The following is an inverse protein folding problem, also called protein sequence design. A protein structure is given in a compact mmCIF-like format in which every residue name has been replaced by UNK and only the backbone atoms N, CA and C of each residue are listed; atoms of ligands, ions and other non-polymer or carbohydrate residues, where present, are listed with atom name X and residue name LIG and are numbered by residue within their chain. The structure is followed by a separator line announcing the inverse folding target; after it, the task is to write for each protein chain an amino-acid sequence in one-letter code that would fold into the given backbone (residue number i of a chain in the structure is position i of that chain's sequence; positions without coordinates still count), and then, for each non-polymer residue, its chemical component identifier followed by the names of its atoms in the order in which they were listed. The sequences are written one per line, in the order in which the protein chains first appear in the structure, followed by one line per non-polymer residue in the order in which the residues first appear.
data_IF_894707713564
#
_entry.id   IF_894707713564
#
_cell.length_a   1.000
_cell.length_b   1.000
_cell.length_c   1.000
_cell.angle_alpha   90.00
_cell.angle_beta   90.00
_cell.angle_gamma   90.00
#
_symmetry.space_group_name_H-M   'P 1'
#
loop_
_entity.id
_entity.type
_entity.pdbx_description
1 polymer ?
#
# COMPACT_ATOMS: atom_id res chain seq x y z
N UNK A 1 -11.13 29.95 -5.03
CA UNK A 1 -11.87 29.34 -3.57
C UNK A 1 -12.38 27.97 -3.54
N UNK A 2 -10.78 27.43 -2.44
CA UNK A 2 -11.52 25.68 -2.21
C UNK A 2 -12.33 25.64 -1.33
N UNK A 3 -13.57 24.76 -1.76
CA UNK A 3 -14.12 24.45 -0.95
C UNK A 3 -13.34 23.64 0.84
N UNK A 4 -13.39 24.48 1.63
CA UNK A 4 -12.95 23.78 3.19
C UNK A 4 -13.35 22.39 3.30
N UNK A 5 -12.98 21.61 4.31
CA UNK A 5 -13.55 20.28 4.45
C UNK A 5 -14.74 20.68 5.77
N UNK A 6 -15.74 20.41 5.54
CA UNK A 6 -17.20 20.94 6.37
C UNK A 6 -17.05 20.81 7.64
N UNK A 7 -17.84 21.24 8.83
CA UNK A 7 -17.57 21.28 10.09
C UNK A 7 -17.40 19.96 10.66
N UNK A 8 -18.06 18.73 10.20
CA UNK A 8 -18.68 17.94 10.59
C UNK A 8 -17.44 16.76 10.12
N UNK A 9 -16.77 16.76 9.01
CA UNK A 9 -15.29 16.05 8.74
C UNK A 9 -14.31 16.55 9.60
N UNK A 10 -14.47 17.74 9.86
CA UNK A 10 -13.54 18.35 10.51
C UNK A 10 -13.41 17.81 12.25
N UNK A 11 -14.85 17.64 12.09
CA UNK A 11 -15.09 16.95 14.43
C UNK A 11 -15.29 15.36 14.24
N UNK A 12 -14.93 14.77 12.88
CA UNK A 12 -14.34 13.37 12.11
C UNK A 12 -13.11 12.52 12.57
N UNK A 13 -12.52 14.07 11.86
CA UNK A 13 -10.93 14.00 11.60
C UNK A 13 -10.68 14.49 13.23
N UNK A 14 -11.14 15.32 13.86
CA UNK A 14 -10.90 15.29 15.44
C UNK A 14 -11.16 14.28 16.17
N UNK A 15 -11.71 13.59 15.82
CA UNK A 15 -12.95 12.47 16.82
C UNK A 15 -11.84 11.17 16.78
N UNK A 16 -10.34 11.34 15.53
CA UNK A 16 -9.61 10.19 15.23
C UNK A 16 -8.48 10.91 16.16
N UNK A 17 -7.71 9.75 17.01
CA UNK A 17 -6.25 9.87 17.62
C UNK A 17 -4.92 10.22 16.68
N UNK A 18 -5.27 10.88 15.79
CA UNK A 18 -4.00 11.72 15.23
C UNK A 18 -2.72 11.38 15.55
N UNK A 19 -1.89 11.54 15.07
CA UNK A 19 -1.40 10.67 13.78
C UNK A 19 -1.75 8.77 14.06
N UNK A 20 -2.52 8.21 12.91
CA UNK A 20 -2.83 7.23 12.98
C UNK A 20 -1.43 6.33 11.92
N UNK A 21 -0.74 5.61 12.76
CA UNK A 21 0.28 5.01 11.62
C UNK A 21 -0.48 3.27 11.95
N UNK A 22 -0.27 2.81 10.65
CA UNK A 22 0.31 1.28 10.82
C UNK A 22 0.85 1.02 9.60
N UNK A 23 0.67 -0.44 9.54
CA UNK A 23 1.50 -1.28 8.58
C UNK A 23 0.46 -1.48 7.52
N UNK A 24 1.04 -0.68 6.29
CA UNK A 24 0.38 -1.24 4.69
C UNK A 24 -0.20 -2.73 4.82
N UNK A 25 0.80 -3.85 4.67
CA UNK A 25 0.84 -5.11 4.79
C UNK A 25 0.32 -5.81 5.81
N UNK A 26 -0.47 -6.93 5.82
CA UNK A 26 -0.43 -8.46 6.88
C UNK A 26 1.47 -8.64 7.14
N UNK A 27 1.49 -8.88 8.22
CA UNK A 27 3.15 -9.81 8.37
C UNK A 27 3.19 -10.82 7.78
N UNK A 28 1.71 -11.92 7.79
CA UNK A 28 1.67 -13.09 7.02
C UNK A 28 2.46 -13.01 5.26
N UNK A 29 1.33 -12.06 4.91
CA UNK A 29 1.95 -11.98 3.48
C UNK A 29 3.13 -11.55 3.04
N UNK A 30 3.64 -10.35 3.82
CA UNK A 30 4.95 -9.82 3.61
C UNK A 30 5.89 -11.24 3.91
N UNK A 31 5.51 -11.93 4.90
CA UNK A 31 6.44 -13.49 4.86
C UNK A 31 6.56 -13.94 4.02
N UNK A 32 5.09 -14.17 3.42
CA UNK A 32 5.03 -15.59 2.68
C UNK A 32 5.37 -14.60 1.09
N UNK A 33 5.39 -13.51 0.74
CA UNK A 33 6.52 -12.77 -0.35
C UNK A 33 7.77 -13.28 -0.03
N UNK A 34 8.59 -13.33 1.03
CA UNK A 34 9.73 -13.78 1.27
C UNK A 34 10.18 -15.14 1.14
N UNK A 35 9.50 -15.83 1.51
CA UNK A 35 9.38 -17.37 1.23
C UNK A 35 9.03 -18.00 -0.02
N UNK A 36 8.65 -16.89 -0.77
CA UNK A 36 8.43 -17.77 -2.47
C UNK A 36 9.69 -16.89 -3.14
N UNK A 37 9.93 -15.54 -2.74
CA UNK A 37 11.62 -15.09 -3.11
C UNK A 37 12.57 -16.16 -2.71
N UNK A 38 12.56 -16.64 -1.37
CA UNK A 38 13.96 -17.88 -0.83
C UNK A 38 13.71 -18.96 -1.60
N UNK A 39 12.62 -19.73 -2.14
CA UNK A 39 11.93 -20.33 -2.98
C UNK A 39 12.82 -19.87 -4.29
N UNK A 40 12.30 -19.09 -5.09
CA UNK A 40 12.92 -19.15 -6.45
C UNK A 40 14.45 -18.46 -6.81
N UNK A 41 14.96 -18.19 -5.30
CA UNK A 41 16.48 -17.49 -5.12
C UNK A 41 17.17 -19.15 -5.33
N UNK A 42 16.66 -19.87 -4.35
CA UNK A 42 17.16 -21.34 -4.67
C UNK A 42 17.11 -22.14 -5.95
N UNK A 43 15.91 -22.00 -6.46
CA UNK A 43 15.72 -22.81 -7.43
C UNK A 43 16.74 -22.48 -8.86
N UNK A 44 17.33 -20.56 -8.92
CA UNK A 44 18.21 -19.85 -9.97
C UNK A 44 19.27 -20.37 -9.64
N UNK A 45 19.79 -20.52 -8.14
CA UNK A 45 20.70 -21.38 -7.70
C UNK A 45 21.23 -22.45 -8.23
N UNK A 46 20.47 -23.32 -8.24
CA UNK A 46 20.08 -24.62 -8.49
C UNK A 46 20.66 -24.89 -10.60
N UNK A 47 19.72 -23.90 -11.00
CA UNK A 47 19.76 -23.79 -12.85
C UNK A 47 21.17 -23.09 -12.48
N UNK A 48 21.53 -22.70 -12.37
CA UNK A 48 22.80 -21.64 -12.78
C UNK A 48 24.03 -22.73 -11.93
N UNK A 49 24.05 -23.08 -11.00
CA UNK A 49 25.10 -24.02 -11.05
C UNK A 49 24.96 -25.37 -11.98
N UNK A 50 23.99 -25.87 -12.43
CA UNK A 50 23.41 -27.29 -13.47
C UNK A 50 23.65 -27.10 -14.97
N UNK A 51 23.11 -25.50 -15.19
CA UNK A 51 22.76 -25.35 -16.85
C UNK A 51 23.20 -24.34 -17.02
N UNK A 52 24.05 -23.38 -16.22
CA UNK A 52 24.72 -21.92 -16.66
C UNK A 52 25.60 -21.64 -17.54
N UNK A 53 26.17 -22.56 -18.47
CA UNK A 53 27.31 -22.74 -19.10
C UNK A 53 26.32 -22.64 -20.65
N UNK A 54 25.46 -23.43 -20.48
CA UNK A 54 24.22 -23.45 -21.89
C UNK A 54 23.32 -22.38 -22.15
N UNK A 55 22.78 -21.47 -20.99
CA UNK A 55 22.28 -20.10 -20.74
C UNK A 55 23.31 -18.98 -21.10
N UNK A 56 22.75 -18.34 -22.12
CA UNK A 56 23.45 -16.81 -22.97
C UNK A 56 23.39 -15.85 -21.78
N UNK A 57 24.31 -15.60 -21.49
CA UNK A 57 24.81 -14.40 -20.35
C UNK A 57 23.66 -12.96 -20.42
N UNK A 58 22.71 -12.74 -21.47
CA UNK A 58 21.72 -11.75 -21.57
C UNK A 58 20.32 -12.05 -21.04
N UNK A 59 20.34 -13.37 -20.74
CA UNK A 59 19.33 -14.29 -20.40
C UNK A 59 19.71 -14.02 -18.63
N UNK A 60 20.50 -15.09 -18.53
CA UNK A 60 21.31 -14.52 -16.55
C UNK A 60 20.81 -12.87 -16.72
N UNK A 61 21.62 -12.01 -17.00
CA UNK A 61 21.31 -10.97 -16.80
C UNK A 61 19.68 -10.18 -16.09
N UNK A 62 19.22 -10.44 -17.14
CA UNK A 62 17.63 -10.53 -17.56
C UNK A 62 16.89 -10.65 -16.01
N UNK A 63 17.18 -12.02 -15.91
CA UNK A 63 16.24 -12.62 -14.72
C UNK A 63 17.12 -12.54 -13.46
N UNK A 64 18.29 -11.56 -13.11
CA UNK A 64 18.77 -11.20 -12.08
C UNK A 64 18.13 -9.74 -11.71
N UNK A 65 17.86 -9.06 -12.89
CA UNK A 65 17.73 -7.72 -13.11
C UNK A 65 16.14 -7.88 -12.12
N UNK A 66 15.47 -8.92 -12.98
CA UNK A 66 13.85 -9.18 -12.63
C UNK A 66 13.88 -9.97 -10.93
N UNK A 67 14.43 -10.81 -10.88
CA UNK A 67 14.87 -10.96 -8.98
C UNK A 67 15.00 -9.81 -8.16
N UNK A 68 16.14 -9.14 -8.28
CA UNK A 68 16.26 -7.79 -7.76
C UNK A 68 14.73 -7.06 -7.83
N UNK A 69 14.26 -6.81 -8.46
CA UNK A 69 12.96 -6.17 -8.99
C UNK A 69 12.13 -6.74 -7.98
N UNK A 70 11.72 -7.95 -7.62
CA UNK A 70 11.06 -8.30 -6.71
C UNK A 70 11.38 -8.45 -4.94
N UNK A 71 12.48 -8.55 -4.80
CA UNK A 71 12.81 -8.67 -3.96
C UNK A 71 12.96 -6.87 -3.30
N UNK A 72 12.79 -5.73 -4.15
CA UNK A 72 12.57 -4.70 -3.74
C UNK A 72 11.31 -4.49 -3.58
N UNK A 73 10.20 -5.29 -4.47
CA UNK A 73 8.86 -5.34 -3.88
C UNK A 73 8.78 -5.70 -2.60
N UNK A 74 9.14 -6.64 -2.13
CA UNK A 74 9.16 -7.48 -0.91
C UNK A 74 9.44 -6.92 0.07
N UNK A 75 10.54 -5.96 0.02
CA UNK A 75 11.16 -5.24 0.59
C UNK A 75 9.94 -3.94 1.41
N UNK A 76 9.58 -3.36 0.35
CA UNK A 76 8.85 -2.14 0.26
C UNK A 76 7.35 -2.82 1.23
N UNK A 77 6.94 -4.08 0.89
CA UNK A 77 5.59 -4.55 1.55
C UNK A 77 6.09 -4.52 3.09
N UNK A 78 7.54 -5.07 3.49
CA UNK A 78 7.72 -5.74 4.73
C UNK A 78 7.74 -3.79 5.32
N UNK A 79 8.45 -2.78 5.28
CA UNK A 79 8.04 -1.87 5.62
C UNK A 79 6.94 -1.01 5.51
N UNK A 80 6.64 -0.49 4.15
CA UNK A 80 5.81 0.15 3.69
C UNK A 80 4.35 0.16 5.30
N UNK A 81 4.53 1.14 5.50
CA UNK A 81 3.45 1.97 6.40
C UNK A 81 2.42 3.20 5.66
N UNK A 82 1.51 3.31 6.33
CA UNK A 82 0.06 4.03 5.95
C UNK A 82 0.11 4.88 7.39
N UNK A 83 0.19 6.44 6.88
CA UNK A 83 -0.07 7.01 8.45
C UNK A 83 -0.80 8.20 7.38
N UNK A 84 -2.15 8.24 8.85
CA UNK A 84 -3.16 9.00 8.68
C UNK A 84 -2.66 10.42 9.46
N UNK A 85 -2.71 11.56 9.17
CA UNK A 85 -2.44 12.69 9.40
C UNK A 85 -3.28 13.77 9.60
N UNK A 86 -3.45 14.98 10.00
CA UNK A 86 -4.66 15.90 10.16
C UNK A 86 -4.69 16.65 8.37
N UNK A 87 -3.99 16.33 7.79
CA UNK A 87 -3.42 17.06 7.03
C UNK A 87 -4.12 15.64 5.30
N UNK A 88 -3.72 14.64 5.32
CA UNK A 88 -3.98 13.75 4.74
C UNK A 88 -4.00 12.39 4.84
N UNK A 89 -3.73 11.69 3.78
CA UNK A 89 -3.40 10.05 3.97
C UNK A 89 -2.00 9.69 3.29
N UNK A 90 -1.26 9.54 3.88
CA UNK A 90 0.14 9.27 3.64
C UNK A 90 0.65 8.05 3.27
N UNK A 91 1.35 7.13 2.10
CA UNK A 91 1.58 5.27 2.32
C UNK A 91 3.31 5.41 1.41
N UNK A 92 3.88 5.03 2.74
CA UNK A 92 4.93 4.88 2.12
C UNK A 92 5.42 3.79 1.31
N UNK A 93 5.61 3.87 -0.08
CA UNK A 93 5.99 3.00 -1.28
C UNK A 93 7.00 3.24 -2.01
N UNK A 94 7.37 2.37 -3.00
CA UNK A 94 8.49 2.66 -4.13
C UNK A 94 8.45 4.01 -4.51
N UNK A 95 7.03 4.72 -5.01
CA UNK A 95 6.31 6.28 -5.02
C UNK A 95 5.83 6.61 -4.01
N UNK A 96 6.09 7.88 -3.56
CA UNK A 96 5.41 8.28 -2.54
C UNK A 96 4.02 8.33 -2.85
N UNK A 97 3.13 8.16 -2.09
CA UNK A 97 1.52 8.10 -2.49
C UNK A 97 0.95 9.05 -1.22
N UNK A 98 0.87 10.08 -1.94
CA UNK A 98 0.17 10.96 -0.86
C UNK A 98 -0.82 11.92 -1.29
N UNK A 99 -2.31 11.52 -0.48
CA UNK A 99 -3.69 11.92 -0.50
C UNK A 99 -4.04 13.04 0.55
N UNK A 100 -4.13 14.58 0.36
CA UNK A 100 -4.66 15.49 1.05
C UNK A 100 -6.20 15.47 1.04
N UNK A 101 -6.64 15.75 2.41
CA UNK A 101 -8.08 15.39 2.67
C UNK A 101 -9.10 16.83 1.68
N UNK A 102 -8.86 17.56 1.17
CA UNK A 102 -9.08 18.69 0.41
C UNK A 102 -9.15 17.79 -1.25
N UNK A 103 -8.22 17.21 -1.76
CA UNK A 103 -8.78 16.69 -3.21
C UNK A 103 -9.25 15.30 -3.05
N UNK A 104 -9.91 14.85 -1.67
CA UNK A 104 -10.18 13.27 -1.46
C UNK A 104 -12.08 14.19 -1.90
N UNK A 105 -12.81 13.16 -3.18
CA UNK A 105 -14.30 13.22 -3.53
C UNK A 105 -14.71 12.58 -2.51
N UNK A 106 -14.85 10.97 -2.63
CA UNK A 106 -15.09 10.17 -2.00
C UNK A 106 -14.36 8.98 -1.46
N UNK A 107 -14.81 8.31 -0.44
CA UNK A 107 -13.72 7.42 -0.31
C UNK A 107 -14.35 6.03 0.18
N UNK A 108 -14.24 4.70 -0.19
CA UNK A 108 -15.14 3.45 -0.35
C UNK A 108 -13.89 2.30 0.54
N UNK A 109 -14.45 1.88 1.49
CA UNK A 109 -13.62 0.63 2.41
C UNK A 109 -14.16 -0.23 1.98
N UNK A 110 -12.97 -1.07 0.64
CA UNK A 110 -13.62 -2.57 0.50
C UNK A 110 -12.76 -3.40 1.34
N UNK A 111 -13.13 -4.44 2.14
CA UNK A 111 -12.84 -5.41 3.17
C UNK A 111 -12.41 -6.62 2.14
N UNK A 112 -11.09 -6.59 2.12
CA UNK A 112 -11.10 -8.01 1.33
C UNK A 112 -10.41 -8.78 2.69
N UNK A 113 -10.52 -10.51 1.60
CA UNK A 113 -9.99 -11.29 3.07
C UNK A 113 -8.63 -11.17 3.08
N UNK A 114 -7.58 -10.91 2.51
CA UNK A 114 -6.33 -10.63 2.76
C UNK A 114 -5.41 -9.25 2.97
N UNK A 115 -6.11 -8.62 2.11
CA UNK A 115 -5.78 -6.73 2.88
C UNK A 115 -7.36 -5.68 2.63
N UNK A 116 -7.69 -5.65 3.55
CA UNK A 116 -8.55 -4.15 3.46
C UNK A 116 -7.70 -3.16 2.98
N UNK A 117 -8.70 -2.59 2.39
CA UNK A 117 -7.90 -1.28 1.50
C UNK A 117 -9.34 -0.34 1.57
N UNK A 118 -8.60 1.08 1.57
CA UNK A 118 -9.21 2.05 1.30
C UNK A 118 -9.08 2.68 0.14
N UNK A 119 -10.02 2.66 -0.47
CA UNK A 119 -9.94 3.26 -2.29
C UNK A 119 -10.36 4.59 -2.11
N UNK A 120 -9.68 6.09 -2.04
CA UNK A 120 -9.91 7.04 -2.29
C UNK A 120 -10.25 7.68 -3.68
N UNK A 121 -11.76 7.94 -4.15
CA UNK A 121 -11.31 8.83 -5.61
C UNK A 121 -11.33 10.34 -5.45
N UNK A 122 -10.08 11.03 -5.90
CA UNK A 122 -9.69 12.16 -6.03
C UNK A 122 -10.65 13.11 -6.73
N UNK A 123 -10.58 14.45 -6.34
CA UNK A 123 -11.28 14.93 -7.52
C UNK A 123 -10.86 15.55 -8.72
N UNK A 124 -9.62 15.46 -8.89
CA UNK A 124 -9.30 15.44 -10.07
C UNK A 124 -7.56 14.02 -10.19
N UNK A 125 -7.72 13.20 -11.14
CA UNK A 125 -6.80 11.88 -11.52
C UNK A 125 -7.35 10.52 -11.28
N UNK A 126 -6.65 9.35 -10.89
CA UNK A 126 -6.62 8.34 -10.79
C UNK A 126 -6.74 8.12 -8.96
N UNK A 127 -7.90 6.54 -9.23
CA UNK A 127 -8.50 6.74 -8.07
C UNK A 127 -7.20 6.09 -7.11
N UNK A 128 -6.74 6.43 -6.38
CA UNK A 128 -5.73 6.00 -5.00
C UNK A 128 -6.27 5.09 -3.96
N UNK A 129 -5.37 3.70 -4.22
CA UNK A 129 -5.80 2.57 -3.03
C UNK A 129 -4.72 2.66 -2.18
N UNK A 130 -5.00 2.91 -0.62
CA UNK A 130 -4.36 2.82 0.52
C UNK A 130 -4.40 1.57 1.03
N UNK A 131 -3.58 0.55 1.03
CA UNK A 131 -3.61 -0.35 2.49
C UNK A 131 -3.80 -0.26 3.48
N UNK A 132 -4.10 -1.07 4.55
CA UNK A 132 -3.87 -0.86 5.99
C UNK A 132 -4.43 -2.19 6.77
N UNK A 133 -3.24 -2.83 7.22
CA UNK A 133 -3.75 -3.99 7.98
C UNK A 133 -3.37 -3.90 9.24
N UNK A 134 -3.17 -3.19 9.85
CA UNK A 134 -3.66 -2.51 11.11
C UNK A 134 -4.86 -2.50 11.80
N UNK A 135 -5.34 -3.00 12.52
CA UNK A 135 -6.44 -2.77 13.11
C UNK A 135 -7.10 -1.69 13.88
N UNK A 136 -6.28 -0.30 13.53
CA UNK A 136 -6.19 0.94 13.93
C UNK A 136 -6.57 1.75 12.73
N UNK A 137 -5.14 1.29 11.36
CA UNK A 137 -6.11 1.82 9.96
C UNK A 137 -7.39 1.28 9.90
N UNK A 138 -7.68 0.35 9.90
CA UNK A 138 -8.58 -0.53 9.17
C UNK A 138 -10.22 0.66 10.02
N UNK A 139 -9.75 0.73 11.62
CA UNK A 139 -10.53 1.51 12.25
C UNK A 139 -11.03 3.00 11.65
N UNK A 140 -9.78 3.85 11.25
CA UNK A 140 -9.85 4.51 10.62
C UNK A 140 -10.29 5.05 9.44
N UNK A 141 -10.19 3.90 8.86
CA UNK A 141 -10.21 3.84 7.38
C UNK A 141 -12.11 3.57 7.27
N UNK A 142 -12.24 2.66 8.28
CA UNK A 142 -13.86 2.90 7.99
C UNK A 142 -14.80 4.59 8.42
N UNK A 143 -13.97 4.52 9.51
CA UNK A 143 -14.71 6.08 9.90
C UNK A 143 -14.59 7.13 9.10
N UNK A 144 -13.15 6.94 7.93
CA UNK A 144 -13.39 7.79 6.58
C UNK A 144 -14.13 7.84 5.97
N UNK A 145 -14.05 6.32 5.54
CA UNK A 145 -15.07 6.12 4.52
C UNK A 145 -16.79 6.42 5.01
N UNK A 146 -17.49 6.41 6.15
CA UNK A 146 -18.49 6.68 6.68
C UNK A 146 -18.86 8.24 6.40
N UNK A 147 -17.72 8.95 7.00
CA UNK A 147 -17.60 10.45 6.85
C UNK A 147 -17.61 11.05 5.59
N UNK A 148 -17.35 9.96 4.62
CA UNK A 148 -17.29 10.36 2.77
C UNK A 148 -18.47 9.59 2.13
N UNK A 149 -19.21 8.75 2.67
CA UNK A 149 -20.16 8.17 2.28
C UNK A 149 -21.71 9.11 2.01
N UNK A 150 -21.05 9.86 1.27
CA UNK A 150 -22.16 10.43 0.06
C UNK A 150 -22.75 11.99 0.32
N UNK A 151 -22.57 12.38 -0.36
CA UNK A 151 -23.30 13.74 -1.00
C UNK A 151 -23.57 13.12 -2.29
N UNK A 152 -24.56 12.22 -2.57
CA UNK A 152 -25.06 12.08 -3.65
C UNK A 152 -26.89 12.74 -3.66
#
# INVERSE_FOLDING_TARGET
MNPALSPEQQQLLLSLNLPVRGRSWPKPIALMAWAVIALIGLRLGFIATHYGDQVATSIIACVVLAFCGMIVVAYFMLVGQTTITTAGIQQEWILKRELLWQDLKFAKFVPLFFSKRLICFTKRGRPIVFQGASPELQVAFAQIALAHRRHI
#
